data_IF_905763702739
#
_entry.id   IF_905763702739
#
_cell.length_a   1.000
_cell.length_b   1.000
_cell.length_c   1.000
_cell.angle_alpha   90.00
_cell.angle_beta   90.00
_cell.angle_gamma   90.00
#
_symmetry.space_group_name_H-M   'P 1'
#
loop_
_entity.id
_entity.type
_entity.pdbx_description
1 polymer ?
2 polymer ?
3 non-polymer ?
4 water ?
#
# COMPACT_ATOMS: atom_id res chain seq x y z
N UNK A 6 26.72 -12.11 -4.75
CA UNK A 6 25.55 -12.62 -5.45
C UNK A 6 25.60 -12.25 -6.94
N UNK A 7 25.36 -13.23 -7.80
CA UNK A 7 25.30 -12.96 -9.23
C UNK A 7 24.06 -12.15 -9.57
N UNK A 8 24.27 -11.00 -10.21
CA UNK A 8 23.15 -10.11 -10.54
C UNK A 8 23.51 -9.15 -11.67
N UNK A 9 22.59 -9.02 -12.61
CA UNK A 9 22.74 -8.06 -13.70
C UNK A 9 22.28 -6.67 -13.25
N UNK A 10 21.29 -6.64 -12.37
CA UNK A 10 20.73 -5.38 -11.87
C UNK A 10 21.78 -4.53 -11.18
N UNK A 11 22.55 -5.14 -10.30
CA UNK A 11 23.55 -4.42 -9.52
C UNK A 11 24.78 -4.06 -10.35
N UNK A 12 24.83 -4.56 -11.59
CA UNK A 12 25.94 -4.27 -12.48
C UNK A 12 25.61 -3.14 -13.45
N UNK A 13 24.31 -2.87 -13.59
CA UNK A 13 23.83 -1.86 -14.53
C UNK A 13 23.96 -0.45 -13.99
N UNK A 14 24.26 0.50 -14.87
CA UNK A 14 24.20 1.90 -14.50
C UNK A 14 22.74 2.35 -14.52
N UNK A 15 22.51 3.60 -14.14
CA UNK A 15 21.15 4.12 -14.05
C UNK A 15 20.47 4.14 -15.42
N UNK A 16 21.18 4.61 -16.43
CA UNK A 16 20.63 4.70 -17.77
C UNK A 16 20.53 3.33 -18.44
N UNK A 17 21.44 2.42 -18.10
CA UNK A 17 21.39 1.06 -18.62
C UNK A 17 20.18 0.32 -18.04
N UNK A 18 19.87 0.62 -16.79
CA UNK A 18 18.71 0.05 -16.13
C UNK A 18 17.41 0.52 -16.80
N UNK A 19 17.33 1.82 -17.06
CA UNK A 19 16.17 2.39 -17.73
C UNK A 19 16.00 1.81 -19.13
N UNK A 20 17.11 1.73 -19.86
CA UNK A 20 17.11 1.17 -21.20
C UNK A 20 16.63 -0.27 -21.22
N UNK A 21 17.06 -1.03 -20.22
CA UNK A 21 16.68 -2.44 -20.11
C UNK A 21 15.20 -2.59 -19.77
N UNK A 22 14.70 -1.73 -18.88
CA UNK A 22 13.30 -1.78 -18.48
C UNK A 22 12.38 -1.33 -19.60
N UNK A 23 12.86 -0.41 -20.43
CA UNK A 23 12.09 0.04 -21.59
C UNK A 23 11.97 -1.05 -22.64
N UNK A 24 13.09 -1.73 -22.90
CA UNK A 24 13.12 -2.78 -23.91
C UNK A 24 12.32 -3.99 -23.47
N UNK A 25 12.13 -4.14 -22.16
CA UNK A 25 11.43 -5.29 -21.60
C UNK A 25 9.91 -5.09 -21.60
N UNK A 26 9.46 -3.89 -21.95
CA UNK A 26 8.05 -3.53 -21.90
C UNK A 26 7.17 -4.48 -22.70
N UNK A 27 6.06 -4.92 -22.09
CA UNK A 27 5.05 -5.75 -22.76
C UNK A 27 4.23 -4.93 -23.74
N UNK A 28 3.62 -5.59 -24.74
CA UNK A 28 2.82 -4.86 -25.73
C UNK A 28 1.41 -4.52 -25.24
N UNK A 29 0.78 -3.54 -25.89
CA UNK A 29 -0.60 -3.22 -25.62
C UNK A 29 -1.51 -4.14 -26.43
N UNK A 30 -2.14 -5.10 -25.76
CA UNK A 30 -2.96 -6.09 -26.43
C UNK A 30 -4.34 -5.54 -26.79
N UNK A 31 -4.99 -6.20 -27.73
CA UNK A 31 -6.35 -5.84 -28.13
C UNK A 31 -7.37 -6.76 -27.48
N UNK A 32 -8.57 -6.24 -27.26
CA UNK A 32 -9.68 -7.07 -26.78
C UNK A 32 -10.22 -7.91 -27.92
N UNK A 33 -10.90 -9.00 -27.58
CA UNK A 33 -11.58 -9.80 -28.59
C UNK A 33 -12.97 -9.22 -28.83
N UNK A 34 -13.74 -9.88 -29.69
CA UNK A 34 -15.09 -9.42 -30.02
C UNK A 34 -16.10 -10.54 -29.87
N UNK A 44 -20.22 -11.13 -22.16
CA UNK A 44 -20.34 -9.99 -21.28
C UNK A 44 -19.07 -9.16 -21.26
N UNK A 45 -19.10 -8.03 -20.56
CA UNK A 45 -17.97 -7.12 -20.51
C UNK A 45 -16.84 -7.71 -19.67
N UNK A 46 -17.20 -8.32 -18.54
CA UNK A 46 -16.22 -8.94 -17.65
C UNK A 46 -15.58 -10.16 -18.31
N UNK A 47 -16.28 -10.75 -19.26
CA UNK A 47 -15.73 -11.84 -20.05
C UNK A 47 -14.61 -11.33 -20.94
N UNK A 48 -14.82 -10.16 -21.53
CA UNK A 48 -13.81 -9.53 -22.37
C UNK A 48 -12.56 -9.16 -21.55
N UNK A 49 -12.78 -8.57 -20.39
CA UNK A 49 -11.69 -8.15 -19.51
C UNK A 49 -10.90 -9.36 -19.00
N UNK A 50 -11.63 -10.43 -18.68
CA UNK A 50 -11.01 -11.67 -18.21
C UNK A 50 -10.12 -12.25 -19.29
N UNK A 51 -10.67 -12.35 -20.51
CA UNK A 51 -9.91 -12.84 -21.65
C UNK A 51 -8.68 -12.00 -21.92
N UNK A 52 -8.84 -10.68 -21.77
CA UNK A 52 -7.74 -9.76 -21.99
C UNK A 52 -6.65 -9.90 -20.93
N UNK A 53 -7.08 -9.90 -19.66
CA UNK A 53 -6.14 -10.01 -18.54
C UNK A 53 -5.36 -11.31 -18.60
N UNK A 54 -6.01 -12.38 -19.04
CA UNK A 54 -5.38 -13.68 -19.14
C UNK A 54 -4.22 -13.65 -20.13
N UNK A 55 -4.45 -13.03 -21.29
CA UNK A 55 -3.43 -12.92 -22.31
C UNK A 55 -2.31 -11.97 -21.88
N UNK A 56 -2.69 -10.92 -21.15
CA UNK A 56 -1.71 -9.98 -20.63
C UNK A 56 -0.80 -10.63 -19.60
N UNK A 57 -1.35 -11.58 -18.84
CA UNK A 57 -0.59 -12.29 -17.82
C UNK A 57 0.56 -13.10 -18.43
N UNK A 58 0.33 -13.63 -19.64
CA UNK A 58 1.35 -14.40 -20.32
C UNK A 58 2.54 -13.52 -20.69
N UNK A 59 2.25 -12.30 -21.11
CA UNK A 59 3.30 -11.34 -21.44
C UNK A 59 4.00 -10.82 -20.19
N UNK A 60 3.24 -10.69 -19.11
CA UNK A 60 3.80 -10.18 -17.86
C UNK A 60 4.87 -11.12 -17.31
N UNK A 61 4.60 -12.42 -17.40
CA UNK A 61 5.53 -13.44 -16.90
C UNK A 61 6.87 -13.35 -17.61
N UNK A 62 6.83 -13.17 -18.92
CA UNK A 62 8.06 -13.04 -19.70
C UNK A 62 8.67 -11.66 -19.53
N UNK A 63 7.85 -10.66 -19.26
CA UNK A 63 8.34 -9.32 -18.98
C UNK A 63 9.17 -9.32 -17.70
N UNK A 64 8.66 -10.00 -16.68
CA UNK A 64 9.33 -10.10 -15.39
C UNK A 64 10.69 -10.76 -15.53
N UNK A 65 10.79 -11.74 -16.42
CA UNK A 65 12.04 -12.45 -16.65
C UNK A 65 13.06 -11.53 -17.32
N UNK A 66 12.58 -10.45 -17.93
CA UNK A 66 13.45 -9.49 -18.59
C UNK A 66 13.77 -8.31 -17.68
N UNK A 67 13.15 -8.30 -16.51
CA UNK A 67 13.45 -7.29 -15.50
C UNK A 67 14.75 -7.64 -14.78
N UNK A 68 15.75 -6.75 -14.88
CA UNK A 68 17.08 -6.97 -14.27
C UNK A 68 17.01 -7.30 -12.79
N UNK A 69 17.52 -8.47 -12.42
CA UNK A 69 17.55 -8.89 -11.04
C UNK A 69 16.55 -10.00 -10.71
N UNK A 70 15.45 -10.03 -11.45
CA UNK A 70 14.38 -10.99 -11.21
C UNK A 70 14.83 -12.43 -11.47
N UNK A 71 15.57 -12.63 -12.55
CA UNK A 71 16.05 -13.96 -12.90
C UNK A 71 17.05 -14.48 -11.87
N UNK A 72 17.87 -13.58 -11.34
CA UNK A 72 18.90 -13.95 -10.37
C UNK A 72 18.29 -14.40 -9.03
N UNK A 73 17.00 -14.17 -8.86
CA UNK A 73 16.28 -14.70 -7.71
C UNK A 73 16.00 -16.18 -7.92
N UNK A 74 15.81 -16.92 -6.83
CA UNK A 74 15.46 -18.33 -6.93
C UNK A 74 14.08 -18.47 -7.57
N UNK A 75 13.80 -19.66 -8.10
CA UNK A 75 12.53 -19.90 -8.78
C UNK A 75 11.34 -19.65 -7.87
N UNK A 76 11.37 -20.23 -6.68
CA UNK A 76 10.28 -20.11 -5.71
C UNK A 76 10.02 -18.65 -5.32
N UNK A 77 11.08 -17.84 -5.31
CA UNK A 77 10.93 -16.41 -5.05
C UNK A 77 10.29 -15.71 -6.25
N UNK A 78 10.58 -16.22 -7.44
CA UNK A 78 10.03 -15.64 -8.66
C UNK A 78 8.53 -15.89 -8.78
N UNK A 79 8.10 -17.12 -8.51
CA UNK A 79 6.67 -17.42 -8.58
C UNK A 79 5.92 -16.67 -7.48
N UNK A 80 6.59 -16.44 -6.35
CA UNK A 80 5.97 -15.78 -5.22
C UNK A 80 5.63 -14.32 -5.53
N UNK A 81 6.61 -13.61 -6.07
CA UNK A 81 6.45 -12.20 -6.41
C UNK A 81 5.36 -12.02 -7.46
N UNK A 82 5.35 -12.90 -8.46
CA UNK A 82 4.35 -12.84 -9.52
C UNK A 82 2.96 -13.16 -8.99
N UNK A 83 2.89 -14.14 -8.09
CA UNK A 83 1.64 -14.49 -7.43
C UNK A 83 1.09 -13.32 -6.63
N UNK A 84 1.98 -12.51 -6.07
CA UNK A 84 1.57 -11.39 -5.24
C UNK A 84 1.27 -10.13 -6.04
N UNK A 85 1.99 -9.92 -7.14
CA UNK A 85 1.96 -8.62 -7.83
C UNK A 85 1.15 -8.56 -9.11
N UNK A 86 0.71 -9.71 -9.62
CA UNK A 86 0.17 -9.78 -10.98
C UNK A 86 -0.99 -8.82 -11.23
N UNK A 87 -1.87 -8.66 -10.25
CA UNK A 87 -3.01 -7.77 -10.41
C UNK A 87 -2.58 -6.30 -10.24
N UNK A 88 -1.58 -6.08 -9.39
CA UNK A 88 -1.01 -4.74 -9.24
C UNK A 88 -0.38 -4.27 -10.54
N UNK A 89 0.32 -5.18 -11.21
CA UNK A 89 1.01 -4.87 -12.45
C UNK A 89 0.05 -4.65 -13.61
N UNK A 90 -1.00 -5.45 -13.65
CA UNK A 90 -2.06 -5.27 -14.65
C UNK A 90 -2.72 -3.92 -14.50
N UNK A 91 -2.96 -3.52 -13.25
CA UNK A 91 -3.68 -2.28 -12.97
C UNK A 91 -2.87 -1.02 -13.28
N UNK A 92 -1.60 -1.01 -12.90
CA UNK A 92 -0.77 0.15 -13.16
C UNK A 92 -0.53 0.29 -14.67
N UNK A 93 -0.56 -0.82 -15.38
CA UNK A 93 -0.47 -0.80 -16.83
C UNK A 93 -1.72 -0.18 -17.42
N UNK A 94 -2.87 -0.60 -16.92
CA UNK A 94 -4.16 -0.05 -17.32
C UNK A 94 -4.23 1.44 -17.05
N UNK A 95 -3.81 1.83 -15.85
CA UNK A 95 -3.81 3.22 -15.43
C UNK A 95 -2.90 4.05 -16.33
N UNK A 96 -1.76 3.49 -16.69
CA UNK A 96 -0.82 4.17 -17.57
C UNK A 96 -1.45 4.41 -18.95
N UNK A 97 -2.10 3.40 -19.49
CA UNK A 97 -2.74 3.51 -20.81
C UNK A 97 -3.90 4.50 -20.82
N UNK A 98 -4.52 4.70 -19.66
CA UNK A 98 -5.73 5.50 -19.58
C UNK A 98 -5.44 6.97 -19.28
N UNK A 99 -4.17 7.32 -19.16
CA UNK A 99 -3.77 8.67 -18.75
C UNK A 99 -4.26 9.75 -19.71
N UNK A 100 -4.20 9.48 -21.01
CA UNK A 100 -4.62 10.46 -22.01
C UNK A 100 -6.12 10.36 -22.29
N UNK A 101 -6.80 9.56 -21.48
CA UNK A 101 -8.26 9.46 -21.56
C UNK A 101 -8.89 9.67 -20.18
N UNK A 102 -8.87 10.92 -19.68
CA UNK A 102 -9.40 11.23 -18.35
C UNK A 102 -10.91 10.97 -18.26
N UNK A 103 -11.32 10.22 -17.24
CA UNK A 103 -12.72 9.87 -17.08
C UNK A 103 -13.06 8.51 -17.68
N UNK A 104 -12.11 7.93 -18.39
CA UNK A 104 -12.30 6.61 -19.00
C UNK A 104 -11.10 5.70 -18.80
N UNK A 105 -11.33 4.40 -18.90
CA UNK A 105 -10.26 3.41 -18.79
C UNK A 105 -10.00 2.72 -20.11
N UNK A 106 -8.76 2.82 -20.59
CA UNK A 106 -8.39 2.20 -21.85
C UNK A 106 -7.82 0.80 -21.62
N UNK A 107 -8.71 -0.17 -21.48
CA UNK A 107 -8.29 -1.56 -21.30
C UNK A 107 -7.56 -2.05 -22.54
N UNK A 108 -7.99 -1.57 -23.69
CA UNK A 108 -7.39 -1.93 -24.97
C UNK A 108 -7.70 -0.80 -25.97
N UNK A 109 -6.91 -0.70 -27.05
CA UNK A 109 -7.20 0.34 -28.05
C UNK A 109 -8.60 0.23 -28.64
N UNK A 110 -9.20 -0.96 -28.56
CA UNK A 110 -10.54 -1.19 -29.06
C UNK A 110 -11.54 -1.40 -27.92
N UNK A 111 -11.12 -1.06 -26.70
CA UNK A 111 -11.97 -1.23 -25.54
C UNK A 111 -11.80 -0.08 -24.55
N UNK A 112 -12.41 1.06 -24.88
CA UNK A 112 -12.38 2.23 -24.01
C UNK A 112 -13.69 2.32 -23.24
N UNK A 113 -13.62 2.23 -21.92
CA UNK A 113 -14.82 2.11 -21.10
C UNK A 113 -15.04 3.28 -20.14
N UNK A 114 -16.32 3.56 -19.88
CA UNK A 114 -16.69 4.47 -18.80
C UNK A 114 -17.12 3.63 -17.59
N UNK A 115 -17.30 4.28 -16.45
CA UNK A 115 -17.52 3.57 -15.19
C UNK A 115 -18.84 2.81 -15.14
N UNK A 116 -19.81 3.23 -15.94
CA UNK A 116 -21.15 2.65 -15.88
C UNK A 116 -21.36 1.55 -16.92
N UNK A 117 -20.28 0.96 -17.41
CA UNK A 117 -20.37 -0.12 -18.38
C UNK A 117 -19.69 -1.39 -17.86
N UNK A 124 -17.75 -3.71 -8.54
CA UNK A 124 -16.57 -3.55 -9.38
C UNK A 124 -16.43 -2.11 -9.85
N UNK A 125 -17.53 -1.35 -9.75
CA UNK A 125 -17.53 0.04 -10.19
C UNK A 125 -16.73 0.92 -9.21
N UNK A 126 -16.69 0.51 -7.95
CA UNK A 126 -15.90 1.22 -6.95
C UNK A 126 -14.41 1.13 -7.28
N UNK A 127 -14.02 -0.03 -7.81
CA UNK A 127 -12.63 -0.24 -8.23
C UNK A 127 -12.34 0.56 -9.49
N UNK A 128 -13.33 0.67 -10.36
CA UNK A 128 -13.22 1.46 -11.58
C UNK A 128 -12.91 2.92 -11.24
N UNK A 129 -13.59 3.44 -10.23
CA UNK A 129 -13.39 4.82 -9.81
C UNK A 129 -12.01 5.04 -9.21
N UNK A 130 -11.52 4.03 -8.49
CA UNK A 130 -10.19 4.10 -7.90
C UNK A 130 -9.12 4.13 -8.99
N UNK A 131 -9.35 3.37 -10.06
CA UNK A 131 -8.43 3.36 -11.19
C UNK A 131 -8.46 4.69 -11.92
N UNK A 132 -9.63 5.27 -12.06
CA UNK A 132 -9.80 6.57 -12.70
C UNK A 132 -9.07 7.66 -11.92
N UNK A 133 -9.16 7.59 -10.59
CA UNK A 133 -8.51 8.57 -9.73
C UNK A 133 -7.00 8.45 -9.82
N UNK A 134 -6.51 7.22 -9.96
CA UNK A 134 -5.10 6.94 -10.11
C UNK A 134 -4.59 7.46 -11.45
N UNK A 135 -5.40 7.28 -12.50
CA UNK A 135 -5.03 7.73 -13.84
C UNK A 135 -4.98 9.25 -13.91
N UNK A 136 -5.93 9.90 -13.24
CA UNK A 136 -5.97 11.35 -13.20
C UNK A 136 -4.76 11.91 -12.44
N UNK A 137 -4.36 11.22 -11.38
CA UNK A 137 -3.22 11.62 -10.58
C UNK A 137 -1.91 11.51 -11.37
N UNK A 138 -1.72 10.38 -12.03
CA UNK A 138 -0.55 10.16 -12.88
C UNK A 138 -0.48 11.21 -13.98
N UNK A 139 -1.63 11.61 -14.50
CA UNK A 139 -1.69 12.53 -15.63
C UNK A 139 -1.31 13.96 -15.23
N UNK A 140 -1.80 14.41 -14.07
CA UNK A 140 -1.48 15.76 -13.60
C UNK A 140 -0.07 15.83 -13.04
N UNK A 141 0.48 14.67 -12.68
CA UNK A 141 1.88 14.59 -12.27
C UNK A 141 2.80 14.55 -13.48
N UNK A 142 2.20 14.35 -14.64
CA UNK A 142 2.94 14.18 -15.89
C UNK A 142 3.94 13.04 -15.78
N UNK A 143 3.44 11.88 -15.33
CA UNK A 143 4.28 10.69 -15.20
C UNK A 143 4.91 10.30 -16.53
N UNK A 144 6.22 10.10 -16.53
CA UNK A 144 6.96 9.73 -17.72
C UNK A 144 7.10 8.21 -17.84
N UNK A 145 7.32 7.73 -19.06
CA UNK A 145 7.42 6.31 -19.32
C UNK A 145 8.60 5.64 -18.64
N UNK A 146 9.69 6.39 -18.47
CA UNK A 146 10.87 5.89 -17.80
C UNK A 146 10.63 5.78 -16.29
N UNK A 147 9.80 6.66 -15.75
CA UNK A 147 9.41 6.57 -14.35
C UNK A 147 8.43 5.41 -14.16
N UNK A 148 7.57 5.22 -15.15
CA UNK A 148 6.54 4.19 -15.10
C UNK A 148 7.13 2.78 -15.04
N UNK A 149 8.14 2.52 -15.86
CA UNK A 149 8.76 1.19 -15.89
C UNK A 149 9.53 0.93 -14.60
N UNK A 150 9.98 1.99 -13.94
CA UNK A 150 10.63 1.85 -12.66
C UNK A 150 9.63 1.47 -11.58
N UNK A 151 8.46 2.07 -11.64
CA UNK A 151 7.39 1.80 -10.67
C UNK A 151 6.91 0.36 -10.76
N UNK A 152 6.81 -0.16 -11.98
CA UNK A 152 6.38 -1.54 -12.19
C UNK A 152 7.38 -2.54 -11.61
N UNK A 153 8.66 -2.27 -11.80
CA UNK A 153 9.71 -3.13 -11.27
C UNK A 153 9.73 -3.09 -9.75
N UNK A 154 9.39 -1.94 -9.20
CA UNK A 154 9.29 -1.78 -7.76
C UNK A 154 8.11 -2.59 -7.22
N UNK A 155 6.97 -2.49 -7.90
CA UNK A 155 5.77 -3.23 -7.52
C UNK A 155 6.02 -4.73 -7.50
N UNK A 156 6.68 -5.22 -8.54
CA UNK A 156 6.99 -6.64 -8.68
C UNK A 156 7.85 -7.15 -7.53
N UNK A 157 8.82 -6.33 -7.11
CA UNK A 157 9.79 -6.76 -6.12
C UNK A 157 9.37 -6.46 -4.69
N UNK A 158 8.38 -5.59 -4.52
CA UNK A 158 7.91 -5.20 -3.20
C UNK A 158 6.63 -5.93 -2.79
N UNK A 159 6.07 -6.71 -3.72
CA UNK A 159 4.83 -7.43 -3.48
C UNK A 159 5.01 -8.57 -2.48
N UNK A 160 6.15 -9.26 -2.56
CA UNK A 160 6.46 -10.29 -1.59
C UNK A 160 6.55 -9.64 -0.22
N UNK A 161 6.05 -10.32 0.80
CA UNK A 161 5.91 -9.72 2.13
C UNK A 161 5.01 -8.50 2.07
N UNK A 175 22.29 -6.71 3.53
CA UNK A 175 20.86 -6.55 3.28
C UNK A 175 20.37 -7.58 2.25
N UNK A 176 19.11 -7.97 2.35
CA UNK A 176 18.50 -8.92 1.43
C UNK A 176 18.73 -8.48 -0.03
N UNK A 177 18.88 -9.43 -0.94
CA UNK A 177 19.19 -9.14 -2.34
C UNK A 177 18.09 -8.30 -3.00
N UNK A 178 16.84 -8.66 -2.73
CA UNK A 178 15.71 -7.98 -3.32
C UNK A 178 15.63 -6.53 -2.84
N UNK A 179 16.03 -6.31 -1.59
CA UNK A 179 16.05 -4.97 -1.02
C UNK A 179 17.17 -4.14 -1.62
N UNK A 180 18.26 -4.79 -2.00
CA UNK A 180 19.38 -4.11 -2.65
C UNK A 180 18.99 -3.67 -4.05
N UNK A 181 18.21 -4.50 -4.74
CA UNK A 181 17.73 -4.16 -6.08
C UNK A 181 16.73 -3.00 -5.99
N UNK A 182 15.83 -3.08 -5.01
CA UNK A 182 14.86 -2.01 -4.78
C UNK A 182 15.55 -0.69 -4.49
N UNK A 183 16.64 -0.75 -3.74
CA UNK A 183 17.45 0.44 -3.46
C UNK A 183 18.03 1.02 -4.74
N UNK A 184 18.33 0.16 -5.70
CA UNK A 184 18.94 0.59 -6.95
C UNK A 184 17.92 1.19 -7.90
N UNK A 185 16.72 0.62 -7.93
CA UNK A 185 15.63 1.16 -8.73
C UNK A 185 15.23 2.52 -8.16
N UNK A 186 15.35 2.64 -6.84
CA UNK A 186 15.13 3.92 -6.17
C UNK A 186 16.12 4.96 -6.67
N UNK A 187 17.38 4.56 -6.79
CA UNK A 187 18.45 5.43 -7.30
C UNK A 187 18.21 5.78 -8.73
N UNK A 188 17.59 4.85 -9.45
CA UNK A 188 17.18 5.07 -10.83
C UNK A 188 16.09 6.11 -10.97
N UNK A 189 15.02 6.02 -10.16
CA UNK A 189 13.97 7.04 -10.15
C UNK A 189 14.51 8.44 -9.86
N UNK A 190 15.35 8.52 -8.83
CA UNK A 190 16.00 9.77 -8.48
C UNK A 190 16.87 10.28 -9.63
N UNK A 191 17.63 9.38 -10.24
CA UNK A 191 18.50 9.74 -11.36
C UNK A 191 17.71 10.31 -12.53
N UNK A 192 16.56 9.70 -12.81
CA UNK A 192 15.68 10.17 -13.88
C UNK A 192 15.14 11.57 -13.60
N UNK A 193 14.73 11.79 -12.36
CA UNK A 193 14.16 13.07 -11.96
C UNK A 193 15.21 14.18 -12.01
N UNK A 194 16.45 13.84 -11.66
CA UNK A 194 17.55 14.80 -11.68
C UNK A 194 17.87 15.22 -13.11
N UNK A 195 17.68 14.30 -14.04
CA UNK A 195 17.92 14.60 -15.45
C UNK A 195 16.78 15.43 -16.03
N UNK A 196 15.59 15.26 -15.46
CA UNK A 196 14.42 16.01 -15.90
C UNK A 196 14.54 17.48 -15.54
N UNK A 197 15.42 17.79 -14.58
CA UNK A 197 15.65 19.16 -14.17
C UNK A 197 14.99 19.51 -12.85
N UNK A 198 14.58 18.48 -12.11
CA UNK A 198 13.93 18.69 -10.82
C UNK A 198 14.96 18.94 -9.72
N UNK A 199 14.65 19.86 -8.82
CA UNK A 199 15.52 20.14 -7.68
C UNK A 199 15.53 18.96 -6.73
N UNK A 200 16.51 18.94 -5.83
CA UNK A 200 16.63 17.88 -4.83
C UNK A 200 15.36 17.75 -4.00
N UNK A 201 14.76 18.88 -3.67
CA UNK A 201 13.50 18.91 -2.94
C UNK A 201 12.37 18.31 -3.77
N UNK A 202 12.36 18.66 -5.05
CA UNK A 202 11.32 18.17 -5.95
C UNK A 202 11.47 16.67 -6.23
N UNK A 203 12.69 16.18 -6.15
CA UNK A 203 12.95 14.76 -6.34
C UNK A 203 12.36 13.94 -5.21
N UNK A 204 12.67 14.34 -3.97
CA UNK A 204 12.19 13.65 -2.78
C UNK A 204 10.67 13.69 -2.69
N UNK A 205 10.09 14.83 -3.07
CA UNK A 205 8.65 15.01 -3.03
C UNK A 205 7.96 14.15 -4.09
N UNK A 206 8.48 14.19 -5.32
CA UNK A 206 7.89 13.40 -6.41
C UNK A 206 8.05 11.92 -6.17
N UNK A 207 9.21 11.52 -5.64
CA UNK A 207 9.46 10.12 -5.29
C UNK A 207 8.43 9.65 -4.27
N UNK A 208 8.15 10.50 -3.29
CA UNK A 208 7.16 10.20 -2.27
C UNK A 208 5.77 10.10 -2.89
N UNK A 209 5.44 11.04 -3.77
CA UNK A 209 4.15 11.06 -4.45
C UNK A 209 3.90 9.77 -5.21
N UNK A 210 4.91 9.29 -5.92
CA UNK A 210 4.79 8.07 -6.72
C UNK A 210 4.63 6.82 -5.86
N UNK A 211 5.43 6.73 -4.80
CA UNK A 211 5.42 5.54 -3.96
C UNK A 211 4.16 5.46 -3.10
N UNK A 212 3.56 6.61 -2.81
CA UNK A 212 2.32 6.64 -2.06
C UNK A 212 1.17 6.14 -2.92
N UNK A 213 1.28 6.34 -4.23
CA UNK A 213 0.28 5.86 -5.16
C UNK A 213 0.32 4.33 -5.20
N UNK A 214 1.50 3.76 -5.02
CA UNK A 214 1.66 2.31 -4.99
C UNK A 214 0.85 1.69 -3.85
N UNK A 215 0.67 2.44 -2.77
CA UNK A 215 -0.16 1.98 -1.67
C UNK A 215 -1.61 1.85 -2.12
N UNK A 216 -2.05 2.80 -2.94
CA UNK A 216 -3.41 2.78 -3.45
C UNK A 216 -3.57 1.68 -4.50
N UNK A 217 -2.48 1.38 -5.22
CA UNK A 217 -2.48 0.31 -6.20
C UNK A 217 -2.59 -1.05 -5.51
N UNK A 218 -1.91 -1.17 -4.37
CA UNK A 218 -2.00 -2.37 -3.54
C UNK A 218 -3.44 -2.56 -3.06
N UNK A 219 -4.09 -1.44 -2.73
CA UNK A 219 -5.47 -1.47 -2.26
C UNK A 219 -6.41 -1.98 -3.34
N UNK A 220 -6.31 -1.39 -4.53
CA UNK A 220 -7.15 -1.79 -5.66
C UNK A 220 -6.96 -3.26 -6.01
N UNK A 221 -5.73 -3.74 -5.92
CA UNK A 221 -5.41 -5.13 -6.22
C UNK A 221 -6.05 -6.09 -5.22
N UNK A 222 -5.96 -5.74 -3.94
CA UNK A 222 -6.56 -6.54 -2.89
C UNK A 222 -8.08 -6.58 -3.02
N UNK A 223 -8.68 -5.43 -3.28
CA UNK A 223 -10.12 -5.34 -3.47
C UNK A 223 -10.58 -6.11 -4.72
N UNK A 224 -9.81 -5.98 -5.80
CA UNK A 224 -10.11 -6.67 -7.03
C UNK A 224 -9.99 -8.18 -6.86
N UNK A 225 -9.03 -8.60 -6.03
CA UNK A 225 -8.82 -10.01 -5.74
C UNK A 225 -10.02 -10.61 -5.03
N UNK A 226 -10.57 -9.86 -4.08
CA UNK A 226 -11.74 -10.30 -3.34
C UNK A 226 -12.94 -10.52 -4.25
N UNK A 227 -13.19 -9.55 -5.11
CA UNK A 227 -14.35 -9.59 -6.00
C UNK A 227 -14.20 -10.66 -7.07
N UNK A 228 -12.97 -10.90 -7.50
CA UNK A 228 -12.69 -11.90 -8.52
C UNK A 228 -12.93 -13.31 -8.00
N UNK A 229 -12.67 -13.53 -6.71
CA UNK A 229 -12.91 -14.85 -6.12
C UNK A 229 -14.40 -15.09 -5.88
N UNK A 230 -15.10 -14.05 -5.45
CA UNK A 230 -16.55 -14.14 -5.30
C UNK A 230 -17.16 -14.37 -6.66
N UNK A 231 -16.56 -13.74 -7.67
CA UNK A 231 -16.96 -13.92 -9.06
C UNK A 231 -16.81 -15.38 -9.48
N UNK A 232 -15.78 -16.04 -8.96
CA UNK A 232 -15.56 -17.47 -9.23
C UNK A 232 -16.66 -18.32 -8.59
N UNK A 233 -17.03 -17.96 -7.37
CA UNK A 233 -18.06 -18.70 -6.63
C UNK A 233 -19.42 -18.58 -7.30
N UNK A 234 -19.71 -17.41 -7.87
CA UNK A 234 -20.97 -17.14 -8.54
C UNK A 234 -21.04 -17.79 -9.91
N UNK A 235 -19.94 -18.35 -10.39
CA UNK A 235 -19.92 -19.05 -11.67
C UNK A 235 -20.51 -18.28 -12.86
N UNK A 236 -20.46 -16.96 -12.84
CA UNK A 236 -21.01 -16.18 -13.95
C UNK A 236 -20.07 -15.84 -15.11
N UNK A 237 -18.78 -15.69 -14.88
CA UNK A 237 -17.84 -15.66 -16.01
C UNK A 237 -16.62 -16.54 -15.72
N UNK A 238 -16.29 -17.48 -16.61
CA UNK A 238 -15.22 -18.45 -16.33
C UNK A 238 -13.83 -17.80 -16.32
N UNK A 239 -13.23 -17.74 -15.14
CA UNK A 239 -11.84 -17.30 -15.03
C UNK A 239 -10.93 -18.32 -15.72
N UNK A 240 -9.94 -17.82 -16.45
CA UNK A 240 -9.04 -18.68 -17.21
C UNK A 240 -8.19 -19.54 -16.27
N UNK A 241 -7.49 -20.52 -16.86
CA UNK A 241 -6.62 -21.41 -16.09
C UNK A 241 -5.57 -20.64 -15.31
N UNK A 242 -4.88 -19.75 -15.99
CA UNK A 242 -3.82 -18.96 -15.37
C UNK A 242 -4.38 -18.03 -14.30
N UNK A 243 -5.56 -17.47 -14.57
CA UNK A 243 -6.21 -16.57 -13.61
C UNK A 243 -6.68 -17.30 -12.37
N UNK A 244 -7.27 -18.48 -12.57
CA UNK A 244 -7.69 -19.33 -11.45
C UNK A 244 -6.49 -19.71 -10.58
N UNK A 245 -5.36 -19.91 -11.23
CA UNK A 245 -4.13 -20.31 -10.55
C UNK A 245 -3.55 -19.18 -9.70
N UNK A 246 -3.45 -17.99 -10.29
CA UNK A 246 -2.91 -16.82 -9.59
C UNK A 246 -3.85 -16.40 -8.46
N UNK A 247 -5.14 -16.74 -8.60
CA UNK A 247 -6.13 -16.41 -7.59
C UNK A 247 -5.99 -17.32 -6.38
N UNK A 248 -5.75 -18.59 -6.64
CA UNK A 248 -5.66 -19.56 -5.56
C UNK A 248 -4.47 -19.24 -4.70
N UNK A 249 -3.50 -18.56 -5.26
CA UNK A 249 -2.32 -18.16 -4.52
C UNK A 249 -2.61 -17.22 -3.38
N UNK A 250 -3.55 -16.32 -3.54
CA UNK A 250 -4.00 -15.54 -2.40
C UNK A 250 -5.02 -16.34 -1.65
N UNK A 251 -4.65 -16.77 -0.46
CA UNK A 251 -4.28 -18.16 -0.26
C UNK A 251 -5.19 -18.82 0.77
N UNK B 8 -4.74 27.75 4.11
CA UNK B 8 -4.41 26.93 5.27
C UNK B 8 -3.28 27.56 6.09
N UNK B 9 -2.99 26.96 7.24
CA UNK B 9 -1.95 27.47 8.13
C UNK B 9 -0.81 26.47 8.26
N UNK B 10 -1.13 25.19 8.07
CA UNK B 10 -0.15 24.12 8.22
C UNK B 10 0.85 24.10 7.06
N UNK B 11 0.60 24.95 6.07
CA UNK B 11 1.51 25.07 4.93
C UNK B 11 2.66 26.02 5.28
N UNK B 12 2.56 26.67 6.43
CA UNK B 12 3.53 27.67 6.83
C UNK B 12 4.48 27.17 7.91
N UNK B 13 4.07 26.13 8.63
CA UNK B 13 4.90 25.59 9.71
C UNK B 13 6.18 24.95 9.15
N UNK B 14 7.27 25.06 9.91
CA UNK B 14 8.54 24.50 9.49
C UNK B 14 8.59 23.00 9.76
N UNK B 15 9.71 22.38 9.41
CA UNK B 15 9.90 20.95 9.62
C UNK B 15 9.99 20.62 11.10
N UNK B 16 10.74 21.42 11.85
CA UNK B 16 10.88 21.22 13.28
C UNK B 16 9.56 21.43 14.01
N UNK B 17 8.75 22.36 13.50
CA UNK B 17 7.45 22.66 14.09
C UNK B 17 6.44 21.57 13.76
N UNK B 18 6.61 20.95 12.58
CA UNK B 18 5.75 19.85 12.18
C UNK B 18 5.96 18.64 13.09
N UNK B 19 7.22 18.34 13.39
CA UNK B 19 7.57 17.21 14.25
C UNK B 19 6.99 17.38 15.65
N UNK B 20 7.22 18.56 16.23
CA UNK B 20 6.75 18.86 17.58
C UNK B 20 5.23 18.77 17.68
N UNK B 21 4.54 19.24 16.64
CA UNK B 21 3.09 19.20 16.59
C UNK B 21 2.58 17.76 16.56
N UNK B 22 3.31 16.90 15.86
CA UNK B 22 2.92 15.50 15.73
C UNK B 22 3.26 14.71 17.00
N UNK B 23 4.40 15.02 17.60
CA UNK B 23 4.81 14.37 18.83
C UNK B 23 3.88 14.70 19.99
N UNK B 24 3.41 15.95 20.02
CA UNK B 24 2.51 16.41 21.08
C UNK B 24 1.08 15.91 20.86
N UNK B 25 0.81 15.45 19.64
CA UNK B 25 -0.52 14.95 19.30
C UNK B 25 -0.61 13.44 19.44
N UNK B 26 0.54 12.82 19.73
CA UNK B 26 0.64 11.36 19.84
C UNK B 26 -0.36 10.76 20.81
N UNK B 27 -1.10 9.74 20.37
CA UNK B 27 -2.00 8.99 21.25
C UNK B 27 -1.22 8.12 22.22
N UNK B 28 -1.83 7.76 23.36
CA UNK B 28 -1.16 6.92 24.35
C UNK B 28 -1.17 5.44 24.01
N UNK B 29 -0.23 4.69 24.59
CA UNK B 29 -0.25 3.25 24.49
C UNK B 29 -1.21 2.69 25.53
N UNK B 30 -2.30 2.08 25.07
CA UNK B 30 -3.35 1.61 25.96
C UNK B 30 -3.11 0.19 26.45
N UNK B 31 -3.77 -0.16 27.55
CA UNK B 31 -3.66 -1.51 28.12
C UNK B 31 -4.88 -2.35 27.77
N UNK B 32 -4.73 -3.67 27.84
CA UNK B 32 -5.83 -4.58 27.56
C UNK B 32 -6.68 -4.81 28.82
N UNK B 33 -7.61 -5.77 28.75
CA UNK B 33 -8.56 -5.97 29.83
C UNK B 33 -8.05 -6.95 30.89
N UNK B 34 -6.73 -7.11 30.95
CA UNK B 34 -6.02 -7.64 32.12
C UNK B 34 -6.33 -9.08 32.54
N UNK B 35 -7.59 -9.47 32.52
CA UNK B 35 -7.99 -10.80 33.01
C UNK B 35 -7.24 -11.90 32.25
N UNK B 36 -6.49 -12.73 32.98
CA UNK B 36 -5.57 -13.71 32.41
C UNK B 36 -6.23 -14.86 31.67
N UNK B 37 -7.55 -15.02 31.82
CA UNK B 37 -8.25 -16.15 31.22
C UNK B 37 -8.70 -15.87 29.79
N UNK B 38 -8.94 -14.60 29.47
CA UNK B 38 -9.47 -14.22 28.16
C UNK B 38 -8.51 -14.35 26.96
N UNK B 39 -7.17 -14.29 27.18
CA UNK B 39 -6.35 -14.58 25.99
C UNK B 39 -6.31 -16.06 25.59
N UNK B 40 -6.93 -16.94 26.37
CA UNK B 40 -6.81 -18.39 26.17
C UNK B 40 -7.45 -18.91 24.88
N UNK B 41 -8.69 -18.56 24.62
CA UNK B 41 -9.38 -19.10 23.43
C UNK B 41 -9.39 -18.12 22.27
N UNK B 42 -10.26 -18.40 21.30
CA UNK B 42 -10.34 -17.64 20.06
C UNK B 42 -11.27 -16.43 20.18
N UNK B 43 -12.50 -16.69 20.60
CA UNK B 43 -13.52 -15.66 20.67
C UNK B 43 -13.16 -14.59 21.69
N UNK B 44 -12.72 -15.04 22.86
CA UNK B 44 -12.34 -14.13 23.94
C UNK B 44 -11.12 -13.30 23.58
N UNK B 45 -10.17 -13.90 22.86
CA UNK B 45 -8.95 -13.19 22.47
C UNK B 45 -9.26 -12.07 21.49
N UNK B 46 -10.10 -12.38 20.51
CA UNK B 46 -10.53 -11.37 19.54
C UNK B 46 -11.39 -10.32 20.24
N UNK B 47 -12.00 -10.71 21.35
CA UNK B 47 -12.74 -9.79 22.18
C UNK B 47 -11.83 -8.75 22.83
N UNK B 48 -10.66 -9.19 23.27
CA UNK B 48 -9.68 -8.29 23.85
C UNK B 48 -9.16 -7.31 22.80
N UNK B 49 -8.83 -7.81 21.62
CA UNK B 49 -8.30 -6.99 20.55
C UNK B 49 -9.35 -5.99 20.05
N UNK B 50 -10.59 -6.46 19.93
CA UNK B 50 -11.71 -5.62 19.52
C UNK B 50 -11.93 -4.47 20.49
N UNK B 51 -11.97 -4.80 21.78
CA UNK B 51 -12.15 -3.80 22.83
C UNK B 51 -10.99 -2.80 22.85
N UNK B 52 -9.79 -3.31 22.65
CA UNK B 52 -8.59 -2.49 22.60
C UNK B 52 -8.63 -1.52 21.42
N UNK B 53 -8.98 -2.05 20.25
CA UNK B 53 -9.05 -1.23 19.04
C UNK B 53 -10.12 -0.16 19.15
N UNK B 54 -11.23 -0.49 19.81
CA UNK B 54 -12.34 0.45 19.97
C UNK B 54 -11.90 1.67 20.79
N UNK B 55 -11.18 1.41 21.88
CA UNK B 55 -10.68 2.49 22.72
C UNK B 55 -9.55 3.26 22.05
N UNK B 56 -8.76 2.56 21.23
CA UNK B 56 -7.70 3.21 20.47
C UNK B 56 -8.26 4.14 19.40
N UNK B 57 -9.42 3.79 18.85
CA UNK B 57 -10.05 4.59 17.81
C UNK B 57 -10.44 5.96 18.32
N UNK B 58 -10.94 6.02 19.56
CA UNK B 58 -11.36 7.27 20.17
C UNK B 58 -10.18 8.24 20.29
N UNK B 59 -9.01 7.69 20.61
CA UNK B 59 -7.79 8.50 20.69
C UNK B 59 -7.32 8.91 19.30
N UNK B 60 -7.45 8.01 18.34
CA UNK B 60 -7.03 8.28 16.97
C UNK B 60 -7.82 9.42 16.36
N UNK B 61 -9.14 9.41 16.59
CA UNK B 61 -10.02 10.43 16.06
C UNK B 61 -9.62 11.82 16.55
N UNK B 62 -9.33 11.92 17.85
CA UNK B 62 -8.91 13.19 18.43
C UNK B 62 -7.46 13.52 18.05
N UNK B 63 -6.67 12.48 17.81
CA UNK B 63 -5.31 12.68 17.31
C UNK B 63 -5.33 13.25 15.91
N UNK B 64 -6.27 12.75 15.10
CA UNK B 64 -6.42 13.18 13.71
C UNK B 64 -6.73 14.67 13.64
N UNK B 65 -7.52 15.15 14.59
CA UNK B 65 -7.90 16.56 14.63
C UNK B 65 -6.68 17.47 14.85
N UNK B 66 -5.63 16.91 15.44
CA UNK B 66 -4.42 17.69 15.73
C UNK B 66 -3.35 17.49 14.66
N UNK B 67 -3.65 16.65 13.68
CA UNK B 67 -2.76 16.48 12.52
C UNK B 67 -2.88 17.70 11.61
N UNK B 68 -1.76 18.42 11.42
CA UNK B 68 -1.71 19.66 10.63
C UNK B 68 -2.30 19.51 9.24
N UNK B 69 -3.40 20.20 8.97
CA UNK B 69 -4.05 20.15 7.68
C UNK B 69 -5.37 19.39 7.70
N UNK B 70 -5.46 18.42 8.60
CA UNK B 70 -6.66 17.60 8.73
C UNK B 70 -7.87 18.42 9.17
N UNK B 71 -7.60 19.43 10.01
CA UNK B 71 -8.66 20.30 10.51
C UNK B 71 -9.23 21.17 9.40
N UNK B 72 -8.38 21.55 8.45
CA UNK B 72 -8.80 22.41 7.34
C UNK B 72 -9.72 21.66 6.38
N UNK B 73 -9.63 20.34 6.38
CA UNK B 73 -10.47 19.51 5.53
C UNK B 73 -11.93 19.65 5.95
N UNK B 74 -12.85 19.46 5.01
CA UNK B 74 -14.27 19.48 5.35
C UNK B 74 -14.62 18.27 6.19
N UNK B 75 -15.80 18.29 6.80
CA UNK B 75 -16.22 17.24 7.73
C UNK B 75 -16.31 15.87 7.05
N UNK B 76 -16.89 15.85 5.85
CA UNK B 76 -17.05 14.61 5.11
C UNK B 76 -15.70 14.01 4.72
N UNK B 77 -14.75 14.87 4.38
CA UNK B 77 -13.41 14.43 4.02
C UNK B 77 -12.67 13.85 5.21
N UNK B 78 -12.92 14.43 6.39
CA UNK B 78 -12.29 13.95 7.62
C UNK B 78 -12.75 12.55 7.98
N UNK B 79 -14.07 12.35 7.96
CA UNK B 79 -14.65 11.03 8.21
C UNK B 79 -14.14 10.01 7.19
N UNK B 80 -14.10 10.42 5.93
CA UNK B 80 -13.70 9.54 4.84
C UNK B 80 -12.28 9.01 5.01
N UNK B 81 -11.35 9.90 5.34
CA UNK B 81 -9.95 9.52 5.51
C UNK B 81 -9.77 8.56 6.68
N UNK B 82 -10.49 8.81 7.78
CA UNK B 82 -10.45 7.95 8.94
C UNK B 82 -11.08 6.60 8.68
N UNK B 83 -12.17 6.59 7.91
CA UNK B 83 -12.85 5.34 7.54
C UNK B 83 -11.94 4.44 6.72
N UNK B 84 -11.06 5.03 5.93
CA UNK B 84 -10.21 4.27 5.03
C UNK B 84 -8.92 3.80 5.69
N UNK B 85 -8.39 4.58 6.61
CA UNK B 85 -7.04 4.34 7.13
C UNK B 85 -6.99 3.85 8.58
N UNK B 86 -8.16 3.63 9.20
CA UNK B 86 -8.20 3.36 10.63
C UNK B 86 -7.43 2.09 11.02
N UNK B 87 -7.55 1.04 10.22
CA UNK B 87 -6.88 -0.21 10.53
C UNK B 87 -5.39 -0.11 10.21
N UNK B 88 -5.05 0.64 9.16
CA UNK B 88 -3.66 0.89 8.80
C UNK B 88 -2.92 1.61 9.92
N UNK B 89 -3.58 2.61 10.48
CA UNK B 89 -2.99 3.41 11.55
C UNK B 89 -2.83 2.59 12.83
N UNK B 90 -3.81 1.73 13.11
CA UNK B 90 -3.73 0.82 14.24
C UNK B 90 -2.56 -0.15 14.09
N UNK B 91 -2.35 -0.63 12.88
CA UNK B 91 -1.34 -1.64 12.62
C UNK B 91 0.08 -1.08 12.65
N UNK B 92 0.27 0.11 12.09
CA UNK B 92 1.60 0.71 12.11
C UNK B 92 1.97 1.10 13.55
N UNK B 93 0.97 1.43 14.35
CA UNK B 93 1.17 1.69 15.75
C UNK B 93 1.58 0.41 16.45
N UNK B 94 0.84 -0.66 16.17
CA UNK B 94 1.14 -1.99 16.69
C UNK B 94 2.55 -2.43 16.31
N UNK B 95 2.88 -2.24 15.04
CA UNK B 95 4.19 -2.60 14.51
C UNK B 95 5.30 -1.77 15.19
N UNK B 96 5.01 -0.51 15.46
CA UNK B 96 5.94 0.37 16.14
C UNK B 96 6.21 -0.09 17.58
N UNK B 97 5.15 -0.47 18.28
CA UNK B 97 5.27 -0.92 19.67
C UNK B 97 6.00 -2.26 19.77
N UNK B 98 5.96 -3.04 18.70
CA UNK B 98 6.50 -4.40 18.72
C UNK B 98 7.98 -4.47 18.35
N UNK B 99 8.58 -3.32 18.04
CA UNK B 99 9.97 -3.28 17.59
C UNK B 99 10.94 -3.87 18.60
N UNK B 100 10.77 -3.50 19.86
CA UNK B 100 11.68 -3.93 20.92
C UNK B 100 11.42 -5.37 21.36
N UNK B 101 10.43 -6.01 20.73
CA UNK B 101 10.07 -7.38 21.07
C UNK B 101 9.98 -8.25 19.83
N UNK B 102 11.13 -8.77 19.37
CA UNK B 102 11.20 -9.64 18.18
C UNK B 102 10.43 -10.95 18.36
N UNK B 103 9.67 -11.33 17.34
CA UNK B 103 8.93 -12.58 17.38
C UNK B 103 7.59 -12.46 18.06
N UNK B 104 7.30 -11.28 18.60
CA UNK B 104 6.04 -11.05 19.30
C UNK B 104 5.37 -9.74 18.85
N UNK B 105 4.06 -9.68 19.04
CA UNK B 105 3.29 -8.49 18.72
C UNK B 105 2.73 -7.85 19.99
N UNK B 106 3.14 -6.62 20.26
CA UNK B 106 2.71 -5.91 21.46
C UNK B 106 1.46 -5.08 21.19
N UNK B 107 0.30 -5.72 21.31
CA UNK B 107 -0.96 -5.01 21.19
C UNK B 107 -1.13 -4.06 22.37
N UNK B 108 -0.64 -4.51 23.51
CA UNK B 108 -0.66 -3.72 24.74
C UNK B 108 0.45 -4.22 25.65
N UNK B 109 0.95 -3.37 26.56
CA UNK B 109 2.01 -3.81 27.46
C UNK B 109 1.60 -5.01 28.31
N UNK B 110 0.30 -5.17 28.53
CA UNK B 110 -0.22 -6.32 29.26
C UNK B 110 -0.84 -7.35 28.30
N UNK B 111 -0.66 -7.12 27.01
CA UNK B 111 -1.15 -8.04 25.99
C UNK B 111 -0.08 -8.29 24.93
N UNK B 112 0.88 -9.14 25.26
CA UNK B 112 1.97 -9.47 24.36
C UNK B 112 1.69 -10.80 23.67
N UNK B 113 1.53 -10.78 22.36
CA UNK B 113 1.13 -11.98 21.62
C UNK B 113 2.29 -12.66 20.91
N UNK B 114 2.37 -13.97 21.05
CA UNK B 114 3.31 -14.79 20.30
C UNK B 114 2.56 -15.47 19.16
N UNK B 115 3.30 -16.03 18.20
CA UNK B 115 2.67 -16.55 16.99
C UNK B 115 1.95 -17.88 17.24
N UNK B 116 2.23 -18.53 18.36
CA UNK B 116 1.49 -19.74 18.73
C UNK B 116 0.05 -19.39 19.08
N UNK B 117 -0.14 -18.19 19.63
CA UNK B 117 -1.48 -17.68 19.89
C UNK B 117 -2.20 -17.34 18.58
N UNK B 118 -1.41 -16.99 17.57
CA UNK B 118 -1.95 -16.62 16.28
C UNK B 118 -2.21 -17.81 15.38
N UNK B 119 -1.70 -18.98 15.78
CA UNK B 119 -1.84 -20.20 14.99
C UNK B 119 -3.16 -20.94 15.27
N UNK B 120 -4.06 -20.30 16.01
CA UNK B 120 -5.41 -20.82 16.25
C UNK B 120 -6.42 -19.69 16.04
N UNK B 121 -7.45 -19.96 15.23
CA UNK B 121 -8.18 -18.96 14.46
C UNK B 121 -7.19 -18.50 13.39
N UNK B 124 -5.15 -16.40 10.24
CA UNK B 124 -4.66 -15.43 11.19
C UNK B 124 -3.19 -15.54 11.41
N UNK B 125 -2.64 -16.73 11.30
CA UNK B 125 -1.21 -16.89 11.45
C UNK B 125 -0.48 -16.11 10.36
N UNK B 126 -1.01 -16.09 9.16
CA UNK B 126 -0.31 -15.47 8.05
C UNK B 126 -0.16 -13.95 8.22
N UNK B 127 -1.23 -13.32 8.67
CA UNK B 127 -1.21 -11.89 8.92
C UNK B 127 -0.26 -11.57 10.07
N UNK B 128 -0.21 -12.47 11.05
CA UNK B 128 0.64 -12.31 12.23
C UNK B 128 2.10 -12.21 11.81
N UNK B 129 2.52 -13.05 10.89
CA UNK B 129 3.90 -13.06 10.42
C UNK B 129 4.24 -11.82 9.59
N UNK B 130 3.26 -11.33 8.84
CA UNK B 130 3.46 -10.12 8.04
C UNK B 130 3.70 -8.91 8.96
N UNK B 131 2.95 -8.86 10.06
CA UNK B 131 3.11 -7.81 11.05
C UNK B 131 4.47 -7.94 11.76
N UNK B 132 4.87 -9.18 12.03
CA UNK B 132 6.18 -9.44 12.64
C UNK B 132 7.31 -8.98 11.74
N UNK B 133 7.20 -9.31 10.45
CA UNK B 133 8.22 -8.94 9.47
C UNK B 133 8.31 -7.43 9.31
N UNK B 134 7.17 -6.76 9.41
CA UNK B 134 7.12 -5.31 9.29
C UNK B 134 7.79 -4.66 10.49
N UNK B 135 7.53 -5.21 11.67
CA UNK B 135 8.16 -4.74 12.90
C UNK B 135 9.66 -5.05 12.88
N UNK B 136 10.00 -6.17 12.26
CA UNK B 136 11.39 -6.58 12.14
C UNK B 136 12.20 -5.60 11.32
N UNK B 137 11.64 -5.16 10.19
CA UNK B 137 12.32 -4.20 9.33
C UNK B 137 12.43 -2.84 10.01
N UNK B 138 11.39 -2.44 10.73
CA UNK B 138 11.41 -1.19 11.47
C UNK B 138 12.53 -1.19 12.51
N UNK B 139 12.76 -2.34 13.12
CA UNK B 139 13.80 -2.47 14.14
C UNK B 139 15.19 -2.31 13.55
N UNK B 140 15.50 -3.08 12.52
CA UNK B 140 16.85 -3.10 11.95
C UNK B 140 17.12 -1.84 11.12
N UNK B 141 16.07 -1.09 10.83
CA UNK B 141 16.23 0.23 10.19
C UNK B 141 16.42 1.29 11.25
N UNK B 142 16.19 0.90 12.50
CA UNK B 142 16.21 1.82 13.64
C UNK B 142 15.27 3.00 13.41
N UNK B 143 13.99 2.69 13.24
CA UNK B 143 12.97 3.71 13.01
C UNK B 143 12.85 4.64 14.22
N UNK B 144 12.93 5.94 13.96
CA UNK B 144 12.84 6.94 15.02
C UNK B 144 11.40 7.36 15.27
N UNK B 145 11.12 7.79 16.49
CA UNK B 145 9.79 8.23 16.86
C UNK B 145 9.34 9.43 16.02
N UNK B 146 10.31 10.25 15.61
CA UNK B 146 10.03 11.40 14.77
C UNK B 146 9.60 10.95 13.38
N UNK B 147 10.27 9.93 12.86
CA UNK B 147 9.94 9.38 11.55
C UNK B 147 8.59 8.67 11.57
N UNK B 148 8.34 7.94 12.66
CA UNK B 148 7.12 7.16 12.82
C UNK B 148 5.86 8.00 12.78
N UNK B 149 5.86 9.12 13.49
CA UNK B 149 4.68 9.98 13.55
C UNK B 149 4.43 10.66 12.22
N UNK B 150 5.47 10.81 11.42
CA UNK B 150 5.33 11.31 10.07
C UNK B 150 4.63 10.29 9.20
N UNK B 151 5.03 9.03 9.32
CA UNK B 151 4.45 7.94 8.55
C UNK B 151 2.96 7.75 8.85
N UNK B 152 2.60 7.89 10.12
CA UNK B 152 1.21 7.74 10.53
C UNK B 152 0.32 8.82 9.91
N UNK B 153 0.81 10.06 9.92
CA UNK B 153 0.06 11.18 9.36
C UNK B 153 -0.09 11.02 7.86
N UNK B 154 0.95 10.50 7.22
CA UNK B 154 0.91 10.24 5.80
C UNK B 154 -0.20 9.24 5.47
N UNK B 155 -0.26 8.16 6.24
CA UNK B 155 -1.30 7.14 6.08
C UNK B 155 -2.69 7.76 6.17
N UNK B 156 -2.88 8.61 7.18
CA UNK B 156 -4.16 9.26 7.43
C UNK B 156 -4.64 10.09 6.25
N UNK B 157 -3.71 10.80 5.60
CA UNK B 157 -4.06 11.73 4.53
C UNK B 157 -4.06 11.09 3.15
N UNK B 158 -3.24 10.06 2.96
CA UNK B 158 -3.05 9.49 1.63
C UNK B 158 -4.00 8.34 1.29
N UNK B 159 -4.32 7.50 2.26
CA UNK B 159 -5.07 6.28 2.00
C UNK B 159 -6.44 6.49 1.36
N UNK B 160 -7.15 7.52 1.79
CA UNK B 160 -8.50 7.76 1.30
C UNK B 160 -8.64 8.88 0.29
N UNK B 161 -7.51 9.43 -0.16
CA UNK B 161 -7.53 10.58 -1.06
C UNK B 161 -7.80 10.19 -2.51
N UNK B 162 -7.69 8.90 -2.82
CA UNK B 162 -7.82 8.43 -4.20
C UNK B 162 -9.03 7.52 -4.42
N UNK B 163 -10.09 7.71 -3.64
CA UNK B 163 -11.27 6.87 -3.77
C UNK B 163 -12.26 7.46 -4.78
N UNK B 171 -12.86 22.88 -7.86
CA UNK B 171 -13.36 22.89 -6.49
C UNK B 171 -12.71 21.77 -5.68
N UNK B 172 -12.81 20.54 -6.17
CA UNK B 172 -11.99 19.47 -5.60
C UNK B 172 -10.55 19.89 -5.78
N UNK B 173 -10.15 20.84 -4.94
CA UNK B 173 -8.78 21.28 -4.87
C UNK B 173 -8.33 21.03 -3.42
N UNK B 174 -9.26 20.46 -2.65
CA UNK B 174 -8.97 19.96 -1.32
C UNK B 174 -8.06 18.76 -1.44
N UNK B 175 -8.17 18.06 -2.57
CA UNK B 175 -7.22 17.03 -2.92
C UNK B 175 -5.84 17.63 -3.05
N UNK B 176 -5.77 18.77 -3.73
CA UNK B 176 -4.51 19.49 -3.89
C UNK B 176 -3.96 19.90 -2.52
N UNK B 177 -4.85 20.31 -1.64
CA UNK B 177 -4.47 20.71 -0.28
C UNK B 177 -3.86 19.53 0.48
N UNK B 178 -4.49 18.35 0.35
CA UNK B 178 -3.99 17.14 0.99
C UNK B 178 -2.60 16.79 0.46
N UNK B 179 -2.43 16.89 -0.85
CA UNK B 179 -1.14 16.62 -1.49
C UNK B 179 -0.07 17.60 -1.03
N UNK B 180 -0.47 18.86 -0.83
CA UNK B 180 0.46 19.88 -0.36
C UNK B 180 0.97 19.55 1.03
N UNK B 181 0.08 19.11 1.91
CA UNK B 181 0.46 18.74 3.26
C UNK B 181 1.35 17.51 3.24
N UNK B 182 1.04 16.57 2.34
CA UNK B 182 1.83 15.36 2.20
C UNK B 182 3.25 15.69 1.76
N UNK B 183 3.38 16.68 0.87
CA UNK B 183 4.69 17.13 0.43
C UNK B 183 5.50 17.71 1.59
N UNK B 184 4.81 18.35 2.53
CA UNK B 184 5.44 18.93 3.70
C UNK B 184 5.99 17.85 4.63
N UNK B 185 5.23 16.78 4.79
CA UNK B 185 5.65 15.66 5.65
C UNK B 185 6.83 14.96 5.00
N UNK B 186 6.86 14.96 3.67
CA UNK B 186 7.99 14.41 2.94
C UNK B 186 9.24 15.23 3.24
N UNK B 187 9.11 16.55 3.17
CA UNK B 187 10.19 17.46 3.52
C UNK B 187 10.64 17.23 4.96
N UNK B 188 9.66 16.96 5.82
CA UNK B 188 9.93 16.75 7.23
C UNK B 188 10.74 15.47 7.45
N UNK B 189 10.34 14.39 6.78
CA UNK B 189 11.06 13.12 6.85
C UNK B 189 12.51 13.29 6.42
N UNK B 190 12.72 13.98 5.31
CA UNK B 190 14.05 14.24 4.79
C UNK B 190 14.83 15.13 5.76
N UNK B 191 14.14 16.10 6.35
CA UNK B 191 14.75 16.99 7.33
C UNK B 191 15.28 16.20 8.51
N UNK B 192 14.49 15.24 8.98
CA UNK B 192 14.88 14.40 10.11
C UNK B 192 16.07 13.52 9.76
N UNK B 193 16.06 12.98 8.55
CA UNK B 193 17.16 12.13 8.09
C UNK B 193 18.43 12.93 7.87
N UNK B 194 18.27 14.16 7.38
CA UNK B 194 19.40 15.05 7.17
C UNK B 194 20.07 15.40 8.50
N UNK B 195 19.24 15.63 9.52
CA UNK B 195 19.73 15.96 10.84
C UNK B 195 20.36 14.73 11.50
N UNK B 196 19.85 13.55 11.17
CA UNK B 196 20.35 12.30 11.71
C UNK B 196 21.76 11.99 11.20
N UNK B 197 22.13 12.62 10.09
CA UNK B 197 23.47 12.48 9.55
C UNK B 197 23.58 11.54 8.36
N UNK B 198 22.44 11.24 7.74
CA UNK B 198 22.44 10.36 6.58
C UNK B 198 22.86 11.10 5.32
N UNK B 199 23.63 10.42 4.47
CA UNK B 199 24.04 11.00 3.19
C UNK B 199 22.85 11.15 2.27
N UNK B 200 23.01 11.95 1.22
CA UNK B 200 21.93 12.25 0.30
C UNK B 200 21.34 10.99 -0.32
N UNK B 201 22.19 10.04 -0.69
CA UNK B 201 21.74 8.77 -1.26
C UNK B 201 20.97 7.96 -0.23
N UNK B 202 21.50 7.92 0.99
CA UNK B 202 20.87 7.18 2.08
C UNK B 202 19.51 7.77 2.45
N UNK B 203 19.34 9.07 2.20
CA UNK B 203 18.08 9.74 2.54
C UNK B 203 16.92 9.28 1.68
N UNK B 204 17.09 9.36 0.36
CA UNK B 204 16.00 8.99 -0.54
C UNK B 204 15.83 7.47 -0.60
N UNK B 205 16.89 6.74 -0.24
CA UNK B 205 16.79 5.29 -0.13
C UNK B 205 15.97 4.90 1.10
N UNK B 206 16.26 5.53 2.23
CA UNK B 206 15.51 5.28 3.44
C UNK B 206 14.06 5.75 3.30
N UNK B 207 13.89 6.89 2.64
CA UNK B 207 12.56 7.43 2.38
C UNK B 207 11.74 6.43 1.57
N UNK B 208 12.36 5.87 0.54
CA UNK B 208 11.71 4.89 -0.32
C UNK B 208 11.37 3.63 0.47
N UNK B 209 12.32 3.17 1.28
CA UNK B 209 12.13 1.97 2.10
C UNK B 209 10.94 2.12 3.03
N UNK B 210 10.82 3.27 3.68
CA UNK B 210 9.72 3.53 4.60
C UNK B 210 8.37 3.57 3.88
N UNK B 211 8.34 4.20 2.71
CA UNK B 211 7.09 4.37 1.97
C UNK B 211 6.65 3.08 1.29
N UNK B 212 7.60 2.21 0.96
CA UNK B 212 7.27 0.91 0.40
C UNK B 212 6.61 0.02 1.45
N UNK B 213 6.99 0.23 2.70
CA UNK B 213 6.41 -0.50 3.82
C UNK B 213 4.95 -0.11 4.01
N UNK B 214 4.61 1.13 3.63
CA UNK B 214 3.23 1.59 3.71
C UNK B 214 2.32 0.77 2.80
N UNK B 215 2.87 0.26 1.70
CA UNK B 215 2.14 -0.64 0.82
C UNK B 215 1.88 -1.97 1.52
N UNK B 216 2.85 -2.41 2.31
CA UNK B 216 2.71 -3.62 3.10
C UNK B 216 1.67 -3.42 4.20
N UNK B 217 1.66 -2.24 4.80
CA UNK B 217 0.67 -1.90 5.82
C UNK B 217 -0.73 -1.90 5.24
N UNK B 218 -0.87 -1.32 4.05
CA UNK B 218 -2.14 -1.32 3.34
C UNK B 218 -2.59 -2.76 3.04
N UNK B 219 -1.64 -3.60 2.65
CA UNK B 219 -1.91 -5.00 2.35
C UNK B 219 -2.42 -5.75 3.56
N UNK B 220 -1.70 -5.64 4.68
CA UNK B 220 -2.07 -6.32 5.92
C UNK B 220 -3.42 -5.81 6.42
N UNK B 221 -3.69 -4.53 6.17
CA UNK B 221 -4.95 -3.92 6.59
C UNK B 221 -6.13 -4.52 5.84
N UNK B 222 -5.98 -4.64 4.52
CA UNK B 222 -7.03 -5.22 3.69
C UNK B 222 -7.29 -6.69 4.04
N UNK B 223 -6.21 -7.41 4.34
CA UNK B 223 -6.33 -8.81 4.69
C UNK B 223 -6.98 -8.98 6.07
N UNK B 224 -6.58 -8.15 7.02
CA UNK B 224 -7.15 -8.17 8.35
C UNK B 224 -8.61 -7.75 8.31
N UNK B 225 -8.92 -6.80 7.43
CA UNK B 225 -10.27 -6.27 7.29
C UNK B 225 -11.27 -7.37 6.91
N UNK B 226 -10.91 -8.18 5.92
CA UNK B 226 -11.84 -9.17 5.41
C UNK B 226 -12.00 -10.34 6.38
N UNK B 227 -11.09 -10.47 7.34
CA UNK B 227 -11.27 -11.40 8.45
C UNK B 227 -12.29 -10.83 9.43
N UNK B 228 -12.26 -9.51 9.59
CA UNK B 228 -13.09 -8.82 10.57
C UNK B 228 -14.56 -8.84 10.20
N UNK B 229 -14.89 -8.63 8.92
CA UNK B 229 -16.27 -8.79 8.48
C UNK B 229 -16.51 -10.20 7.93
N UNK B 230 -15.64 -11.12 8.36
CA UNK B 230 -15.91 -12.55 8.23
C UNK B 230 -16.17 -13.10 9.63
N UNK B 231 -15.50 -12.49 10.60
CA UNK B 231 -15.70 -12.83 12.00
C UNK B 231 -17.03 -12.28 12.48
N UNK B 232 -17.56 -11.32 11.74
CA UNK B 232 -18.84 -10.70 12.05
C UNK B 232 -19.97 -11.72 12.00
N UNK B 236 -21.20 -13.09 17.04
CA UNK B 236 -20.68 -14.08 17.96
C UNK B 236 -19.53 -13.48 18.77
N UNK B 237 -18.57 -12.86 18.09
CA UNK B 237 -17.56 -12.05 18.76
C UNK B 237 -17.95 -10.59 18.63
N UNK B 238 -18.70 -10.08 19.62
CA UNK B 238 -19.42 -8.81 19.52
C UNK B 238 -18.53 -7.63 19.15
N UNK B 239 -18.89 -6.89 18.12
CA UNK B 239 -18.14 -5.71 17.73
C UNK B 239 -18.85 -4.45 18.21
N UNK B 240 -18.08 -3.47 18.67
CA UNK B 240 -18.66 -2.20 19.10
C UNK B 240 -19.29 -1.49 17.91
N UNK B 241 -20.26 -0.63 18.18
CA UNK B 241 -21.01 0.07 17.14
C UNK B 241 -20.12 1.00 16.33
N UNK B 242 -19.11 1.57 16.97
CA UNK B 242 -18.14 2.40 16.27
C UNK B 242 -17.34 1.54 15.30
N UNK B 243 -16.92 0.37 15.77
CA UNK B 243 -16.14 -0.55 14.95
C UNK B 243 -17.00 -1.13 13.84
N UNK B 244 -18.27 -1.35 14.12
CA UNK B 244 -19.23 -1.78 13.11
C UNK B 244 -19.35 -0.74 12.00
N UNK B 245 -19.23 0.53 12.40
CA UNK B 245 -19.36 1.64 11.48
C UNK B 245 -18.13 1.77 10.58
N UNK B 246 -16.95 1.51 11.15
CA UNK B 246 -15.70 1.63 10.41
C UNK B 246 -15.54 0.51 9.39
N UNK B 247 -16.06 -0.68 9.70
CA UNK B 247 -15.91 -1.82 8.80
C UNK B 247 -16.92 -1.79 7.67
N UNK B 248 -18.12 -1.28 7.94
CA UNK B 248 -19.18 -1.25 6.95
C UNK B 248 -18.85 -0.24 5.85
N UNK B 249 -17.96 0.70 6.17
CA UNK B 249 -17.49 1.66 5.18
C UNK B 249 -16.58 0.98 4.16
N UNK B 250 -15.92 -0.09 4.60
CA UNK B 250 -15.02 -0.85 3.72
C UNK B 250 -15.80 -1.90 2.93
N UNK B 251 -16.90 -2.38 3.50
CA UNK B 251 -17.79 -3.30 2.80
C UNK B 251 -18.64 -2.52 1.79
N UNK B 252 -19.54 -1.68 2.31
CA UNK B 252 -20.39 -0.86 1.47
C UNK B 252 -20.33 0.61 1.89
N UNK C 3 2.12 -26.46 -12.60
CA UNK C 3 1.35 -25.22 -12.68
C UNK C 3 1.76 -24.39 -13.89
N UNK C 4 0.81 -23.63 -14.44
CA UNK C 4 1.03 -22.85 -15.64
C UNK C 4 2.12 -21.79 -15.42
N UNK C 5 2.19 -21.27 -14.19
CA UNK C 5 3.15 -20.23 -13.86
C UNK C 5 4.59 -20.65 -14.14
N UNK C 6 5.05 -21.70 -13.46
CA UNK C 6 6.42 -22.16 -13.62
C UNK C 6 6.60 -23.07 -14.83
N UNK C 7 5.64 -23.04 -15.75
CA UNK C 7 5.81 -23.66 -17.06
C UNK C 7 6.21 -22.57 -18.05
N UNK C 8 5.52 -21.44 -17.97
CA UNK C 8 5.85 -20.27 -18.78
C UNK C 8 7.09 -19.59 -18.23
N UNK C 9 7.33 -19.78 -16.94
CA UNK C 9 8.46 -19.16 -16.24
C UNK C 9 9.76 -19.85 -16.61
N UNK C 10 9.68 -21.12 -16.98
CA UNK C 10 10.86 -21.87 -17.41
C UNK C 10 10.93 -21.93 -18.93
N UNK C 11 9.87 -22.44 -19.55
CA UNK C 11 9.80 -22.51 -21.01
C UNK C 11 9.39 -21.16 -21.59
N UNK D 3 -24.10 9.05 12.34
CA UNK D 3 -22.88 8.25 12.40
C UNK D 3 -22.07 8.58 13.67
N UNK D 4 -21.54 7.54 14.31
CA UNK D 4 -20.82 7.69 15.57
C UNK D 4 -19.47 8.36 15.35
N UNK D 5 -18.74 7.91 14.34
CA UNK D 5 -17.51 8.56 13.94
C UNK D 5 -17.73 10.04 13.64
N UNK D 6 -18.87 10.33 13.02
CA UNK D 6 -19.28 11.70 12.70
C UNK D 6 -19.56 12.46 14.00
N UNK D 7 -20.20 11.79 14.95
CA UNK D 7 -20.51 12.39 16.25
C UNK D 7 -19.28 12.45 17.14
N UNK D 8 -18.28 11.62 16.85
CA UNK D 8 -17.02 11.67 17.58
C UNK D 8 -16.13 12.78 17.05
N UNK D 9 -16.30 13.13 15.78
CA UNK D 9 -15.61 14.28 15.21
C UNK D 9 -16.32 15.57 15.58
N UNK D 10 -17.59 15.46 15.91
CA UNK D 10 -18.41 16.63 16.23
C UNK D 10 -18.03 17.22 17.58
N UNK D 11 -17.36 16.42 18.41
CA UNK D 11 -17.00 16.85 19.76
C UNK D 11 -15.49 16.80 19.99
#
# INVERSE_FOLDING_TARGET
>A
IKRSKKNSLALSLTADQMVSALLDAEPPILYSEYDPTRPFSEASMMGLLTNLADRELVHMINWAKRVPGFVDLTLHDQVHLLECAWLEILMIGLVWRSMEHPGKLLFAPNLLLDRNQGKCVEGMVEIFDMLLATSSRFRMMNLQGEEFVCLKSIILLNSGVYTFLSSTLKSLEEKDHIHRVLDKITDTLIHLMAKAGLTLQQQHQRLAQLLLILSHIRHMSNKGMEHLYSMKCKNVVPLSDLLLEMLDAHRLHAPTS
>B
IKRSKKNSLALSLTADQMVSALLDAEPPILYSEYDPTRPFSEASMMGLLTNLADRELVHMINWAKRVPGFVDLTLHDQVHLLECAWLEILMIGLVWRSMEHPGKLLFAPNLLLDRNQGKCVEGMVEIFDMLLATSSRFRMMNLQGEEFVCLKSIILLNSGVYTFLSSTLKSLEEKDHIHRVLDKITDTLIHLMAKAGLTLQQQHQRLAQLLLILSHIRHMSNKGMEHLYSMKCKNVVPLSDLLLEMLDAHRLHAPTS
>C
KHKILHRLLQDSSS
>D
KHKILHRLLQDSSS
#
